data_IF_355726155681
#
_entry.id   IF_355726155681
#
_cell.length_a   1.000
_cell.length_b   1.000
_cell.length_c   1.000
_cell.angle_alpha   90.00
_cell.angle_beta   90.00
_cell.angle_gamma   90.00
#
_symmetry.space_group_name_H-M   'P 1'
#
loop_
_entity.id
_entity.type
_entity.pdbx_description
1 polymer ?
#
# COMPACT_ATOMS: atom_id res chain seq x y z
N UNK A 1 -18.43 -20.57 -25.39
CA UNK A 1 -17.62 -19.61 -25.55
C UNK A 1 -17.69 -18.70 -24.33
N UNK A 2 -16.05 -18.26 -24.23
CA UNK A 2 -15.46 -17.61 -23.76
C UNK A 2 -15.57 -16.26 -23.53
N UNK A 3 -16.36 -16.09 -22.33
CA UNK A 3 -16.46 -14.42 -22.09
C UNK A 3 -15.77 -14.56 -20.78
N UNK A 4 -14.23 -14.29 -20.88
CA UNK A 4 -13.13 -13.95 -20.11
C UNK A 4 -13.65 -12.16 -19.93
N UNK A 5 -14.72 -12.16 -18.92
CA UNK A 5 -14.61 -10.28 -18.74
C UNK A 5 -13.54 -9.77 -19.00
N UNK A 6 -12.43 -9.21 -19.53
CA UNK A 6 -11.00 -8.58 -18.99
C UNK A 6 -11.61 -7.68 -18.19
N UNK A 7 -11.48 -7.64 -16.88
CA UNK A 7 -11.45 -6.04 -15.94
C UNK A 7 -10.10 -5.71 -16.10
N UNK A 8 -9.63 -4.54 -16.96
CA UNK A 8 -9.12 -3.62 -17.01
C UNK A 8 -8.60 -2.46 -15.86
N UNK A 9 -7.48 -2.60 -15.25
CA UNK A 9 -7.14 -2.18 -13.76
C UNK A 9 -6.85 -0.21 -14.84
N UNK A 10 -7.12 0.44 -14.32
CA UNK A 10 -7.01 1.82 -14.99
C UNK A 10 -4.92 2.03 -15.50
N UNK A 11 -4.41 1.49 -14.60
CA UNK A 11 -3.00 1.29 -15.13
C UNK A 11 -2.54 0.38 -15.53
N UNK A 12 -2.84 -0.43 -16.16
CA UNK A 12 -2.67 -1.75 -17.06
C UNK A 12 -2.10 -1.48 -18.50
N UNK A 13 -2.20 -0.12 -18.76
CA UNK A 13 -1.69 0.25 -20.11
C UNK A 13 -0.52 0.99 -20.17
N UNK A 14 0.19 1.47 -18.69
CA UNK A 14 1.37 1.81 -18.56
C UNK A 14 2.17 0.52 -17.97
N UNK A 15 1.46 -0.71 -18.05
CA UNK A 15 2.27 -1.70 -16.74
C UNK A 15 3.23 -2.24 -17.87
N UNK A 16 4.39 -1.89 -17.99
CA UNK A 16 6.03 -2.44 -18.70
C UNK A 16 6.37 -3.52 -17.29
N UNK A 17 6.91 -4.10 -17.72
CA UNK A 17 8.13 -5.30 -16.86
C UNK A 17 9.23 -5.07 -17.53
N UNK A 18 10.18 -4.63 -16.31
CA UNK A 18 11.96 -4.86 -16.76
C UNK A 18 12.20 -5.71 -15.90
N UNK A 19 13.45 -6.33 -16.51
CA UNK A 19 14.45 -7.28 -15.72
C UNK A 19 15.39 -6.64 -14.11
N UNK A 20 15.11 -6.16 -13.40
CA UNK A 20 15.35 -6.16 -11.90
C UNK A 20 16.62 -6.54 -11.07
N UNK A 21 17.56 -6.03 -11.20
CA UNK A 21 18.24 -7.09 -9.96
C UNK A 21 18.33 -6.23 -8.91
N UNK A 22 18.06 -6.08 -7.40
CA UNK A 22 18.11 -5.48 -6.13
C UNK A 22 18.85 -5.50 -5.75
N UNK A 23 19.97 -4.83 -5.84
CA UNK A 23 21.22 -4.38 -4.99
C UNK A 23 20.80 -4.05 -3.63
N UNK A 24 19.77 -3.65 -3.62
CA UNK A 24 19.30 -2.93 -2.46
C UNK A 24 19.00 -4.10 -1.08
N UNK A 25 18.63 -5.02 -1.84
CA UNK A 25 18.40 -6.11 -0.28
C UNK A 25 20.39 -7.00 0.04
N UNK A 26 21.30 -5.95 -0.08
CA UNK A 26 22.67 -6.25 -0.01
C UNK A 26 22.83 -5.14 1.33
N UNK A 27 23.77 -5.69 2.29
CA UNK A 27 24.05 -4.98 3.28
C UNK A 27 24.47 -3.50 2.67
N UNK A 28 25.21 -3.33 1.78
CA UNK A 28 25.88 -2.12 1.24
C UNK A 28 25.36 -1.28 0.65
N UNK A 29 24.24 -1.19 -0.04
CA UNK A 29 23.51 -0.60 -0.95
C UNK A 29 21.86 0.39 -0.53
N UNK A 30 21.97 0.77 0.21
CA UNK A 30 20.60 1.07 1.44
C UNK A 30 20.08 2.10 0.76
N UNK A 31 18.73 1.34 -0.15
CA UNK A 31 17.61 2.72 -0.84
C UNK A 31 17.52 3.39 0.64
N UNK A 32 16.95 4.47 -0.02
CA UNK A 32 16.38 5.74 1.07
C UNK A 32 15.36 4.66 2.51
N UNK A 33 14.45 4.27 1.86
CA UNK A 33 13.39 3.45 2.23
C UNK A 33 13.96 2.29 3.05
N UNK A 34 15.21 1.75 2.93
CA UNK A 34 15.86 0.84 3.59
C UNK A 34 16.33 0.99 5.52
N UNK A 35 16.21 0.55 6.36
CA UNK A 35 16.64 0.18 7.73
C UNK A 35 15.82 1.01 8.53
N UNK A 36 16.64 1.43 9.26
CA UNK A 36 16.14 1.80 11.09
C UNK A 36 16.08 3.06 10.32
N UNK A 37 14.37 4.22 10.99
CA UNK A 37 13.85 5.35 10.69
C UNK A 37 15.02 6.31 11.54
N UNK A 38 15.34 6.93 9.92
CA UNK A 38 16.08 8.51 10.09
C UNK A 38 15.25 8.88 9.58
N UNK A 39 15.32 10.49 9.30
CA UNK A 39 14.23 11.75 8.84
C UNK A 39 14.54 11.34 7.44
N UNK A 40 15.57 11.00 6.82
CA UNK A 40 15.33 10.78 5.34
C UNK A 40 14.64 9.29 4.84
N UNK A 41 14.40 8.37 5.61
CA UNK A 41 14.01 7.30 5.48
C UNK A 41 12.18 7.88 5.63
N UNK A 42 11.78 8.45 6.91
CA UNK A 42 10.41 8.34 7.02
C UNK A 42 9.96 9.77 6.23
N UNK A 43 10.69 10.72 5.12
CA UNK A 43 10.22 11.12 4.26
C UNK A 43 10.62 10.64 3.64
N UNK A 44 10.78 9.58 2.96
CA UNK A 44 10.93 8.51 1.65
C UNK A 44 9.76 7.45 1.72
N UNK A 45 9.54 7.18 2.92
CA UNK A 45 8.48 6.78 3.18
C UNK A 45 7.09 7.20 2.79
N UNK A 46 6.67 8.55 3.32
CA UNK A 46 5.88 9.27 3.20
C UNK A 46 5.64 9.63 1.74
N UNK A 47 6.89 10.03 0.84
CA UNK A 47 6.68 10.31 -0.31
C UNK A 47 6.21 9.14 -1.43
N UNK A 48 6.50 7.82 -0.65
CA UNK A 48 6.60 6.82 -1.54
C UNK A 48 4.32 6.47 -1.57
N UNK A 49 3.79 6.50 -1.02
CA UNK A 49 2.39 6.69 -0.54
C UNK A 49 1.47 7.86 -0.55
N UNK A 50 2.08 8.99 -1.14
CA UNK A 50 1.61 10.39 -1.32
C UNK A 50 0.33 9.89 -2.67
N UNK A 51 0.90 9.36 -3.76
CA UNK A 51 -0.70 9.05 -4.38
C UNK A 51 -0.88 7.76 -4.60
N UNK A 52 -1.56 7.84 -2.75
CA UNK A 52 -2.56 6.76 -2.27
C UNK A 52 -3.81 7.17 -3.24
N UNK A 53 -4.70 8.16 -3.16
CA UNK A 53 -5.42 8.44 -4.36
C UNK A 53 -5.53 9.05 -5.29
N UNK A 54 -6.43 8.57 -6.22
CA UNK A 54 -6.42 9.92 -7.54
C UNK A 54 -7.87 10.20 -7.99
N UNK A 55 -7.43 10.60 -8.64
CA UNK A 55 -9.04 10.96 -9.54
C UNK A 55 -9.44 10.07 -10.79
N UNK A 56 -10.42 9.01 -10.80
CA UNK A 56 -10.84 8.06 -11.68
C UNK A 56 -12.14 8.93 -12.46
N UNK A 57 -11.65 8.67 -13.75
CA UNK A 57 -13.10 8.40 -14.80
C UNK A 57 -14.04 7.61 -14.22
N UNK A 58 -15.05 7.88 -14.83
CA UNK A 58 -16.23 6.74 -15.24
C UNK A 58 -15.75 6.10 -16.42
N UNK A 59 -14.92 6.21 -17.16
CA UNK A 59 -14.06 4.82 -18.34
C UNK A 59 -13.59 3.98 -17.28
N UNK A 60 -12.53 4.67 -16.32
CA UNK A 60 -11.86 3.74 -15.31
C UNK A 60 -12.50 2.95 -14.98
N UNK A 61 -13.83 3.23 -13.99
CA UNK A 61 -14.82 2.56 -13.05
C UNK A 61 -15.11 1.51 -13.95
N UNK A 62 -15.88 1.56 -14.98
CA UNK A 62 -16.49 0.74 -16.38
C UNK A 62 -15.61 -0.26 -16.28
N UNK A 63 -14.20 0.55 -16.92
CA UNK A 63 -13.42 -0.99 -17.28
C UNK A 63 -12.44 -1.56 -15.96
N UNK A 64 -12.89 -1.00 -14.56
CA UNK A 64 -12.03 -2.19 -13.85
C UNK A 64 -13.34 -3.17 -13.17
N UNK A 65 -14.13 -2.74 -13.78
CA UNK A 65 -16.07 -3.15 -12.54
C UNK A 65 -16.47 -2.84 -11.95
N UNK A 66 -16.45 -1.59 -11.41
CA UNK A 66 -16.62 -0.99 -10.47
C UNK A 66 -17.84 0.02 -10.49
N UNK A 67 -18.98 -0.38 -9.43
CA UNK A 67 -20.23 0.41 -9.42
C UNK A 67 -20.48 1.78 -9.35
N UNK A 68 -20.78 2.23 -10.54
CA UNK A 68 -20.58 4.10 -10.53
C UNK A 68 -21.14 4.84 -9.54
N UNK A 69 -22.72 4.14 -8.62
CA UNK A 69 -23.66 4.32 -7.81
C UNK A 69 -23.10 4.11 -6.37
N UNK A 70 -22.53 2.81 -6.09
CA UNK A 70 -21.80 3.04 -5.58
C UNK A 70 -20.45 4.06 -4.77
N UNK A 71 -19.83 4.12 -6.47
CA UNK A 71 -18.84 4.77 -6.16
C UNK A 71 -18.71 6.31 -5.47
N UNK A 72 -17.58 6.74 -4.76
CA UNK A 72 -17.72 8.06 -4.33
C UNK A 72 -16.84 9.25 -5.27
N UNK A 73 -17.86 10.25 -5.39
CA UNK A 73 -17.66 11.63 -6.46
C UNK A 73 -16.86 12.43 -5.97
N UNK A 74 -16.34 13.00 -6.95
CA UNK A 74 -15.06 14.15 -6.27
C UNK A 74 -16.32 15.70 -6.83
N UNK A 75 -15.66 16.44 -5.79
CA UNK A 75 -16.61 17.80 -6.40
C UNK A 75 -16.05 18.14 -7.89
N UNK A 76 -14.92 17.99 -8.07
CA UNK A 76 -14.43 19.02 -9.71
C UNK A 76 -14.99 17.96 -10.53
N UNK A 77 -15.44 16.70 -10.42
CA UNK A 77 -15.94 15.98 -11.52
C UNK A 77 -14.73 14.30 -11.39
N UNK A 78 -15.34 13.24 -11.46
CA UNK A 78 -14.62 11.98 -11.90
C UNK A 78 -14.78 11.57 -10.13
N UNK A 79 -14.31 10.24 -9.63
CA UNK A 79 -14.60 9.55 -8.15
C UNK A 79 -13.11 9.35 -7.84
N UNK A 80 -13.62 9.56 -6.63
CA UNK A 80 -12.09 8.96 -5.84
C UNK A 80 -11.56 7.19 -5.89
N UNK A 81 -10.55 7.10 -6.12
CA UNK A 81 -9.91 5.49 -5.95
C UNK A 81 -9.14 5.57 -6.02
N UNK A 82 -8.19 4.83 -5.37
CA UNK A 82 -7.09 4.03 -5.12
C UNK A 82 -6.27 2.45 -5.81
N UNK A 83 -5.16 2.58 -6.25
CA UNK A 83 -4.73 1.56 -6.87
C UNK A 83 -4.04 0.46 -5.47
N UNK A 84 -4.32 -0.87 -5.97
CA UNK A 84 -4.32 -1.76 -4.89
C UNK A 84 -2.52 -1.63 -4.01
N UNK A 85 -2.01 -1.33 -5.63
CA UNK A 85 -0.57 -0.86 -4.81
C UNK A 85 -0.15 -0.14 -3.48
N UNK A 86 -1.07 0.87 -3.95
CA UNK A 86 -0.70 2.50 -2.53
C UNK A 86 -1.49 1.62 -1.48
N UNK A 87 -2.38 0.96 -1.63
CA UNK A 87 -2.76 0.62 -0.50
C UNK A 87 -2.11 -0.31 -0.02
N UNK A 88 -1.33 -1.69 -0.71
CA UNK A 88 -0.12 -2.39 0.36
C UNK A 88 1.16 -1.72 0.63
N UNK A 89 1.58 -0.20 0.27
CA UNK A 89 2.47 0.52 0.48
C UNK A 89 2.00 0.70 1.97
N UNK A 90 0.67 1.26 1.80
CA UNK A 90 0.27 1.73 3.11
C UNK A 90 0.29 0.92 4.64
N UNK A 91 -0.60 -0.35 3.72
CA UNK A 91 -0.77 -1.11 5.04
C UNK A 91 0.77 -1.93 4.97
N UNK A 92 2.36 -1.91 4.70
CA UNK A 92 3.04 -1.79 4.88
C UNK A 92 4.18 -0.82 5.45
N UNK A 93 3.70 0.20 5.35
CA UNK A 93 3.85 1.03 6.32
C UNK A 93 3.66 1.17 7.56
N UNK A 94 2.22 0.96 7.33
CA UNK A 94 1.50 1.07 8.90
C UNK A 94 2.05 0.10 10.14
N UNK A 95 2.68 -1.34 9.07
CA UNK A 95 3.08 -2.38 9.66
C UNK A 95 4.55 -1.82 10.30
N UNK A 96 5.19 -0.94 9.32
CA UNK A 96 6.69 -0.36 9.80
C UNK A 96 6.70 0.54 11.00
N UNK A 97 5.71 1.57 11.49
CA UNK A 97 5.40 2.53 12.29
C UNK A 97 5.22 1.30 13.21
N UNK A 98 4.43 0.29 13.14
CA UNK A 98 4.48 -0.56 14.66
C UNK A 98 5.69 -1.13 15.18
N UNK A 99 6.27 -1.53 14.14
CA UNK A 99 7.66 -2.36 14.29
C UNK A 99 8.64 -1.63 14.84
N UNK A 100 8.67 -0.27 14.35
CA UNK A 100 9.47 1.03 15.23
C UNK A 100 8.76 2.00 15.94
N UNK A 101 7.65 1.32 16.52
CA UNK A 101 6.76 2.32 17.29
C UNK A 101 7.93 3.27 18.57
N UNK A 102 8.83 2.27 19.13
CA UNK A 102 9.50 2.60 19.84
C UNK A 102 10.62 3.87 19.96
N UNK A 103 10.94 3.81 18.77
CA UNK A 103 11.72 4.78 17.95
C UNK A 103 11.00 5.97 17.56
N UNK A 104 10.26 5.69 16.59
CA UNK A 104 9.35 6.82 16.05
C UNK A 104 8.59 7.85 17.01
N UNK A 105 8.10 7.05 18.20
CA UNK A 105 6.91 7.58 18.82
C UNK A 105 7.90 7.53 20.84
N UNK A 106 9.11 8.08 20.84
CA UNK A 106 9.43 7.71 22.20
C UNK A 106 8.36 8.32 23.48
N UNK A 107 7.80 9.00 23.28
CA UNK A 107 6.75 9.45 24.09
C UNK A 107 5.15 9.12 24.20
N UNK A 108 5.11 7.67 23.37
CA UNK A 108 3.44 7.18 23.25
C UNK A 108 2.69 7.52 24.90
N UNK A 109 1.77 7.87 24.92
CA UNK A 109 0.97 7.54 26.13
C UNK A 109 0.54 6.43 25.87
N UNK A 110 -0.35 5.77 27.00
CA UNK A 110 -1.33 4.43 26.50
C UNK A 110 -2.66 4.50 25.94
N UNK A 111 -2.92 5.66 25.74
CA UNK A 111 -3.89 6.09 25.09
C UNK A 111 -3.48 6.60 23.35
N UNK A 112 -2.40 6.94 23.22
CA UNK A 112 -1.39 6.94 21.83
C UNK A 112 -0.97 5.64 21.73
N UNK A 113 -0.83 4.51 22.13
CA UNK A 113 -0.77 3.27 21.79
C UNK A 113 -2.06 2.09 21.55
N UNK A 114 -3.18 2.48 22.21
CA UNK A 114 -4.18 2.00 22.15
C UNK A 114 -4.60 2.89 20.33
N UNK A 115 -5.01 4.12 20.55
CA UNK A 115 -5.11 4.46 18.98
C UNK A 115 -4.39 4.05 18.16
N UNK A 116 -2.69 3.81 18.28
CA UNK A 116 -2.05 2.90 16.91
C UNK A 116 -2.67 1.39 16.88
N UNK A 117 -2.71 0.78 18.18
CA UNK A 117 -2.93 -0.76 17.94
C UNK A 117 -4.90 -0.63 17.57
N UNK A 118 -5.96 0.45 17.26
CA UNK A 118 -6.88 0.03 17.28
C UNK A 118 -6.75 0.51 15.48
N UNK A 119 -5.78 1.50 15.60
CA UNK A 119 -5.99 1.42 13.38
C UNK A 119 -5.06 0.46 13.29
N UNK A 120 -4.39 -0.17 13.55
CA UNK A 120 -3.74 -1.81 13.44
C UNK A 120 -4.39 -2.60 13.75
N UNK A 121 -5.45 -2.64 14.07
CA UNK A 121 -5.73 -3.46 15.03
C UNK A 121 -5.49 -4.83 15.56
N UNK A 122 -4.61 -4.45 17.01
CA UNK A 122 -3.58 -5.32 17.59
C UNK A 122 -4.24 -5.43 18.62
N UNK A 123 -5.59 -4.50 18.58
CA UNK A 123 -6.17 -4.14 20.25
C UNK A 123 -7.31 -5.07 20.40
N UNK A 124 -7.02 -6.96 21.24
CA UNK A 124 -7.67 -8.02 21.72
C UNK A 124 -8.67 -7.40 22.71
N UNK A 125 -9.04 -6.63 22.86
CA UNK A 125 -9.58 -5.79 24.57
C UNK A 125 -10.19 -4.53 24.69
N UNK A 126 -10.94 -4.05 23.60
CA UNK A 126 -11.31 -2.54 24.06
C UNK A 126 -12.67 -2.72 23.00
N UNK A 127 -13.97 -3.10 24.00
CA UNK A 127 -15.13 -2.82 22.95
C UNK A 127 -15.70 -1.43 22.41
N UNK A 128 -15.12 -0.39 22.81
CA UNK A 128 -15.24 0.97 22.63
C UNK A 128 -14.65 2.19 21.37
N UNK A 129 -13.50 1.66 21.28
CA UNK A 129 -13.00 1.90 19.94
C UNK A 129 -13.05 1.33 18.69
N UNK A 130 -13.99 0.07 18.47
CA UNK A 130 -14.89 0.54 16.94
C UNK A 130 -15.00 1.86 16.63
N UNK A 131 -14.43 2.65 15.63
CA UNK A 131 -15.57 2.78 14.65
C UNK A 131 -16.82 2.16 14.03
N UNK A 132 -17.67 2.40 13.89
CA UNK A 132 -19.12 1.82 13.79
C UNK A 132 -19.11 1.09 12.59
N UNK A 133 -18.36 1.25 11.46
CA UNK A 133 -17.66 0.50 10.12
C UNK A 133 -16.40 -0.36 10.55
N UNK A 134 -15.91 -0.16 12.07
CA UNK A 134 -14.99 -1.73 12.45
C UNK A 134 -15.80 -2.71 12.83
N UNK A 135 -16.87 -2.64 13.47
CA UNK A 135 -17.11 -3.49 14.05
C UNK A 135 -18.15 -5.11 13.42
N UNK A 136 -18.37 -4.78 12.62
CA UNK A 136 -18.25 -6.31 11.68
C UNK A 136 -17.34 -6.79 10.80
N UNK A 137 -16.39 -6.12 11.49
CA UNK A 137 -14.97 -6.33 10.43
C UNK A 137 -13.48 -7.05 11.48
N UNK A 138 -13.55 -8.10 12.27
CA UNK A 138 -12.12 -8.42 12.97
C UNK A 138 -10.98 -7.57 11.83
N UNK A 139 -11.00 -6.57 11.23
CA UNK A 139 -10.37 -5.93 10.41
C UNK A 139 -9.22 -4.36 11.66
N UNK A 140 -8.39 -5.32 11.46
CA UNK A 140 -6.98 -4.16 11.18
C UNK A 140 -5.80 -4.62 11.48
N UNK A 141 -5.33 -5.96 12.00
CA UNK A 141 -3.98 -6.37 12.15
C UNK A 141 -4.22 -7.60 10.82
N UNK A 142 -5.42 -8.17 11.04
CA UNK A 142 -5.54 -9.29 10.10
C UNK A 142 -5.42 -8.81 8.96
N UNK A 143 -6.08 -7.16 8.18
CA UNK A 143 -6.66 -6.99 7.49
C UNK A 143 -5.02 -6.57 6.43
N UNK A 144 -4.91 -5.75 7.17
CA UNK A 144 -2.98 -5.24 6.39
C UNK A 144 -2.36 -6.35 6.43
N UNK A 145 -2.30 -7.11 6.94
CA UNK A 145 -1.48 -8.22 6.72
C UNK A 145 -2.71 -9.32 5.68
N UNK A 146 -3.47 -9.75 5.41
CA UNK A 146 -4.40 -10.06 4.53
C UNK A 146 -4.55 -9.36 3.16
N UNK A 147 -4.52 -7.97 2.70
CA UNK A 147 -4.43 -7.29 2.32
C UNK A 147 -2.81 -7.63 1.30
N UNK A 148 -1.83 -7.63 1.81
CA UNK A 148 -0.46 -7.89 1.78
C UNK A 148 -0.63 -8.72 0.94
N UNK A 149 -1.28 -10.35 1.87
CA UNK A 149 -1.08 -12.20 1.54
C UNK A 149 -1.67 -11.81 -0.38
N UNK A 150 -3.05 -11.43 0.07
CA UNK A 150 -4.07 -11.66 -1.01
C UNK A 150 -3.42 -11.19 -2.51
N UNK A 151 -2.69 -9.32 -2.06
CA UNK A 151 -1.72 -8.95 -3.37
C UNK A 151 -0.81 -9.37 -4.08
N UNK A 152 0.41 -10.31 -2.81
CA UNK A 152 1.35 -10.98 -3.01
C UNK A 152 0.90 -12.18 -3.95
N UNK A 153 -0.14 -12.62 -3.57
CA UNK A 153 -0.30 -13.96 -4.55
C UNK A 153 -1.32 -13.59 -5.73
N UNK A 154 -2.29 -12.58 -5.53
CA UNK A 154 -2.45 -12.00 -7.28
C UNK A 154 -1.49 -11.55 -8.32
N UNK A 155 -0.43 -11.19 -7.86
CA UNK A 155 0.93 -10.44 -8.61
C UNK A 155 1.91 -11.61 -8.09
N UNK A 156 1.75 -12.99 -8.24
CA UNK A 156 2.68 -13.98 -7.57
C UNK A 156 3.92 -13.54 -8.53
N UNK A 157 5.00 -13.47 -7.72
CA UNK A 157 6.49 -13.35 -8.26
C UNK A 157 7.23 -14.68 -8.57
N UNK A 158 7.10 -15.38 -10.05
CA UNK A 158 7.66 -16.84 -10.04
C UNK A 158 9.27 -16.77 -10.84
N UNK A 159 9.92 -15.14 -10.52
CA UNK A 159 11.19 -15.42 -10.21
C UNK A 159 12.08 -16.42 -9.46
N UNK A 160 13.26 -16.75 -9.77
CA UNK A 160 13.61 -18.20 -8.80
C UNK A 160 15.01 -17.73 -7.82
N UNK A 161 14.79 -18.00 -6.43
CA UNK A 161 15.74 -17.53 -5.79
C UNK A 161 16.79 -19.27 -5.45
N UNK A 162 17.73 -18.86 -5.23
CA UNK A 162 18.48 -19.84 -5.01
C UNK A 162 19.49 -19.50 -3.52
N UNK A 163 20.20 -20.20 -3.56
CA UNK A 163 21.03 -20.21 -2.05
C UNK A 163 22.93 -20.22 -2.38
N UNK A 164 23.40 -19.39 -1.81
CA UNK A 164 24.65 -19.51 -1.20
C UNK A 164 25.53 -20.09 -0.36
N UNK A 165 26.71 -20.46 -0.06
CA UNK A 165 27.48 -20.70 0.50
C UNK A 165 28.42 -19.35 1.01
N UNK A 166 28.28 -18.47 2.48
CA UNK A 166 29.18 -17.62 2.65
C UNK A 166 30.25 -18.26 3.41
N UNK A 167 31.67 -17.99 3.34
CA UNK A 167 33.08 -17.74 4.04
C UNK A 167 33.04 -17.64 5.80
N UNK A 168 31.75 -16.87 6.08
CA UNK A 168 32.07 -16.25 7.13
C UNK A 168 30.63 -17.42 8.23
N UNK A 169 29.46 -18.20 7.51
CA UNK A 169 28.64 -19.00 8.14
C UNK A 169 28.74 -19.65 7.00
N UNK A 170 29.48 -21.64 7.65
CA UNK A 170 29.25 -22.60 7.09
C UNK A 170 27.96 -23.64 7.91
N UNK A 171 27.55 -23.14 9.22
CA UNK A 171 26.24 -24.00 9.13
C UNK A 171 24.90 -24.03 8.76
N UNK A 172 25.14 -23.02 7.46
CA UNK A 172 23.88 -23.16 6.61
C UNK A 172 24.02 -22.47 5.28
N UNK A 173 23.41 -22.80 4.58
CA UNK A 173 23.38 -21.57 2.78
C UNK A 173 22.20 -20.38 3.04
N UNK A 174 22.75 -19.35 2.79
CA UNK A 174 22.54 -18.44 2.96
C UNK A 174 21.63 -17.69 1.87
N UNK A 175 19.84 -17.43 1.57
CA UNK A 175 19.32 -16.73 0.52
C UNK A 175 20.12 -15.95 -0.56
N UNK A 176 19.99 -15.57 -1.82
CA UNK A 176 20.14 -15.15 -2.81
C UNK A 176 19.74 -13.57 -2.79
N UNK A 177 19.59 -13.43 -1.96
CA UNK A 177 17.88 -12.52 -1.81
C UNK A 177 18.41 -11.16 -2.97
N UNK A 178 19.40 -10.56 -3.62
CA UNK A 178 19.71 -9.90 -4.81
C UNK A 178 19.39 -10.62 -6.20
N UNK A 179 18.79 -11.64 -6.24
CA UNK A 179 18.49 -12.51 -8.13
C UNK A 179 17.72 -11.83 -8.65
N UNK A 180 17.81 -11.42 -9.99
CA UNK A 180 16.72 -10.73 -10.72
C UNK A 180 15.45 -11.51 -11.47
N UNK A 181 14.62 -10.22 -10.73
CA UNK A 181 13.19 -10.66 -10.74
C UNK A 181 12.48 -9.82 -12.29
N UNK A 182 11.65 -9.82 -12.65
CA UNK A 182 10.92 -9.58 -13.81
C UNK A 182 9.76 -8.62 -13.26
N UNK A 183 10.63 -7.13 -12.69
CA UNK A 183 9.43 -6.26 -12.08
C UNK A 183 8.73 -5.31 -12.84
N UNK A 184 7.40 -4.93 -12.24
CA UNK A 184 7.18 -3.46 -13.08
C UNK A 184 7.94 -2.47 -12.97
N UNK A 185 7.87 -1.66 -13.95
CA UNK A 185 8.51 -0.06 -14.46
C UNK A 185 7.83 0.49 -13.34
N UNK A 186 8.53 0.77 -12.13
CA UNK A 186 8.10 1.78 -11.06
C UNK A 186 7.64 2.97 -11.38
N UNK A 187 8.72 3.47 -12.01
CA UNK A 187 8.71 5.07 -12.14
C UNK A 187 7.70 5.47 -13.18
N UNK A 188 7.23 4.11 -13.96
CA UNK A 188 5.76 4.61 -14.57
C UNK A 188 4.68 4.51 -14.33
N UNK A 189 4.25 3.50 -13.11
CA UNK A 189 3.07 3.65 -12.26
C UNK A 189 3.33 4.62 -11.15
N UNK A 190 4.22 5.30 -10.71
CA UNK A 190 4.83 6.28 -9.87
C UNK A 190 3.93 7.52 -10.58
N UNK A 191 4.67 7.86 -11.92
CA UNK A 191 4.37 8.90 -12.52
C UNK A 191 2.95 9.33 -12.87
N UNK A 192 2.05 7.75 -13.24
CA UNK A 192 1.15 7.83 -14.05
C UNK A 192 0.23 8.22 -12.65
N UNK A 193 0.66 7.88 -11.42
CA UNK A 193 -0.19 7.82 -10.06
C UNK A 193 -0.27 9.53 -9.43
N UNK A 194 0.93 9.93 -9.98
CA UNK A 194 1.31 11.66 -9.33
C UNK A 194 0.64 12.50 -10.24
N UNK A 195 0.28 12.02 -11.46
CA UNK A 195 -0.31 12.88 -12.48
C UNK A 195 -1.92 12.79 -12.02
N UNK A 196 -2.63 12.24 -11.27
CA UNK A 196 -3.78 11.75 -11.17
C UNK A 196 -4.20 12.03 -9.64
N UNK A 197 -2.98 12.29 -8.56
CA UNK A 197 -3.64 12.17 -7.14
C UNK A 197 -4.49 12.78 -7.18
N UNK A 198 -5.01 12.99 -5.74
CA UNK A 198 -5.71 14.06 -5.17
C UNK A 198 -5.23 14.07 -3.95
N UNK A 199 -5.97 15.66 -3.44
CA UNK A 199 -5.13 15.32 -2.04
C UNK A 199 -5.66 14.17 -0.71
N UNK A 200 -5.26 14.22 0.13
CA UNK A 200 -5.87 13.18 1.09
C UNK A 200 -6.98 14.00 2.27
N UNK A 201 -7.51 15.53 1.87
CA UNK A 201 -8.57 16.21 1.91
C UNK A 201 -9.41 16.57 0.92
N UNK A 202 -9.84 15.57 0.06
CA UNK A 202 -10.70 16.47 -1.02
C UNK A 202 -11.54 16.45 -0.68
N UNK A 203 -12.38 17.29 -1.68
CA UNK A 203 -13.49 17.89 -1.32
C UNK A 203 -14.95 17.02 -2.29
N UNK A 204 -15.50 15.98 -1.40
CA UNK A 204 -16.49 14.77 -2.12
C UNK A 204 -17.86 15.01 -1.76
N UNK A 205 -18.98 15.06 -3.30
CA UNK A 205 -20.20 15.00 -2.67
C UNK A 205 -21.01 13.94 -1.78
N UNK A 206 -21.50 14.43 -1.07
CA UNK A 206 -22.01 13.36 0.12
C UNK A 206 -23.42 13.05 -0.76
N UNK A 207 -24.25 11.76 -0.39
CA UNK A 207 -25.24 10.66 -1.00
C UNK A 207 -26.56 11.99 -1.34
N UNK A 208 -26.66 12.95 -0.21
CA UNK A 208 -27.72 13.54 0.07
C UNK A 208 -27.26 15.35 -1.08
N UNK A 209 -25.83 15.06 -2.02
CA UNK A 209 -25.67 16.26 -2.23
C UNK A 209 -24.98 17.65 -2.31
N UNK A 210 -24.51 17.26 -1.44
CA UNK A 210 -23.53 18.54 -0.77
C UNK A 210 -22.04 18.33 -0.97
N UNK A 211 -21.22 19.08 -0.83
CA UNK A 211 -20.11 19.46 -1.08
C UNK A 211 -19.31 19.16 0.05
N UNK A 212 -18.00 18.64 0.41
CA UNK A 212 -17.83 18.39 1.75
C UNK A 212 -16.39 17.84 1.64
N UNK A 213 -15.22 18.82 2.85
CA UNK A 213 -13.95 17.98 2.37
C UNK A 213 -13.74 17.13 3.76
N UNK A 214 -13.10 16.15 3.27
CA UNK A 214 -13.07 15.26 3.66
C UNK A 214 -12.12 14.06 3.98
N UNK A 215 -11.31 14.02 4.99
CA UNK A 215 -10.01 13.50 5.33
C UNK A 215 -10.04 12.16 5.70
N UNK A 216 -9.20 10.93 3.91
CA UNK A 216 -9.59 10.17 3.43
C UNK A 216 -8.42 9.14 4.78
#
# INVERSE_FOLDING_TARGET
>A
MDKTLTILAPASTITQYIPTKHRETNETSYSPLAGNPTKENIEAWEELIQPMVFSATESDLVKAGEPLDASVRLAKGGYVAALGVYHELHCLRQLRLFLYSDVLYPNLTTDNIRYLQGHLGTSISHPNYHSPFLREANITQGHCLETIRVSLMCSADTSMYTFEWVPEDHDRPHPRSHAVRNCVNWDKVEAWANERKVPLDPMLIRPQGEAERIHL
#
